data_IF_820519580652
#
_entry.id   IF_820519580652
#
_cell.length_a   1.000
_cell.length_b   1.000
_cell.length_c   1.000
_cell.angle_alpha   90.00
_cell.angle_beta   90.00
_cell.angle_gamma   90.00
#
_symmetry.space_group_name_H-M   'P 1'
#
loop_
_entity.id
_entity.type
_entity.pdbx_description
1 polymer ?
#
# COMPACT_ATOMS: atom_id res chain seq x y z
N UNK A 1 -13.09 -14.06 -15.95
CA UNK A 1 -13.06 -13.99 -15.07
C UNK A 1 -13.57 -12.61 -15.14
N UNK A 2 -14.84 -12.04 -14.33
CA UNK A 2 -15.36 -11.15 -14.62
C UNK A 2 -14.71 -9.95 -13.95
N UNK A 3 -14.27 -8.69 -13.88
CA UNK A 3 -13.73 -7.48 -13.71
C UNK A 3 -14.30 -7.75 -11.95
N UNK A 4 -15.09 -7.41 -11.56
CA UNK A 4 -15.50 -7.34 -10.17
C UNK A 4 -15.25 -8.55 -9.26
N UNK A 5 -14.47 -9.99 -9.87
CA UNK A 5 -14.23 -10.74 -9.17
C UNK A 5 -12.57 -10.76 -8.95
N UNK A 6 -11.85 -10.25 -10.10
CA UNK A 6 -10.56 -9.80 -9.72
C UNK A 6 -9.65 -8.17 -9.15
N UNK A 7 -10.73 -7.26 -9.75
CA UNK A 7 -10.04 -5.92 -9.62
C UNK A 7 -11.06 -5.33 -8.36
N UNK A 8 -12.20 -5.61 -8.15
CA UNK A 8 -13.32 -4.99 -6.87
C UNK A 8 -12.13 -5.23 -5.55
N UNK A 9 -11.86 -6.54 -5.19
CA UNK A 9 -11.00 -6.72 -4.13
C UNK A 9 -9.81 -6.20 -4.00
N UNK A 10 -8.94 -6.20 -4.94
CA UNK A 10 -7.61 -5.21 -5.18
C UNK A 10 -8.11 -3.95 -4.72
N UNK A 11 -8.88 -3.22 -5.59
CA UNK A 11 -9.54 -1.73 -5.08
C UNK A 11 -9.71 -1.46 -3.39
N UNK A 12 -10.59 -2.61 -3.04
CA UNK A 12 -10.67 -2.35 -2.01
C UNK A 12 -9.86 -2.20 -1.12
N UNK A 13 -8.75 -3.33 -1.28
CA UNK A 13 -7.83 -3.69 0.18
C UNK A 13 -6.74 -2.01 -0.27
N UNK A 14 -6.38 -1.98 -1.51
CA UNK A 14 -5.27 -1.28 -1.46
C UNK A 14 -5.85 0.43 -1.50
N UNK A 15 -7.13 0.50 -2.56
CA UNK A 15 -7.73 2.25 -1.93
C UNK A 15 -8.36 2.07 -0.62
N UNK A 16 -9.22 1.68 -0.44
CA UNK A 16 -9.95 1.63 0.93
C UNK A 16 -8.99 1.94 2.00
N UNK A 17 -7.83 1.03 2.43
CA UNK A 17 -7.14 0.38 2.96
C UNK A 17 -5.65 1.41 3.04
N UNK A 18 -5.75 1.98 1.80
CA UNK A 18 -4.99 3.12 1.31
C UNK A 18 -5.53 4.46 1.89
N UNK A 19 -6.02 4.87 1.97
CA UNK A 19 -7.24 6.20 2.64
C UNK A 19 -6.39 5.68 4.65
N UNK A 20 -6.93 4.91 4.83
CA UNK A 20 -6.87 4.69 6.11
C UNK A 20 -5.45 4.71 6.69
N UNK A 21 -4.05 3.86 5.25
CA UNK A 21 -3.15 3.87 5.82
C UNK A 21 -2.39 5.23 5.74
N UNK A 22 -2.88 5.90 4.93
CA UNK A 22 -2.66 7.62 4.75
C UNK A 22 -3.41 8.86 6.12
N UNK A 23 -4.39 8.10 6.61
CA UNK A 23 -4.76 8.87 7.86
C UNK A 23 -3.31 8.20 8.57
N UNK A 24 -3.57 6.87 8.61
CA UNK A 24 -1.85 6.72 10.07
C UNK A 24 -1.05 6.89 9.81
N UNK A 25 -0.77 7.75 8.52
CA UNK A 25 0.66 8.30 8.35
C UNK A 25 0.63 9.43 8.89
N UNK A 26 -0.40 10.73 8.22
CA UNK A 26 -0.70 11.74 8.78
C UNK A 26 -0.50 11.43 10.31
N UNK A 27 -1.02 10.92 11.37
CA UNK A 27 -1.73 10.79 12.34
C UNK A 27 0.15 10.44 12.98
N UNK A 28 0.95 9.54 12.59
CA UNK A 28 2.13 9.23 13.47
C UNK A 28 3.05 10.28 13.17
N UNK A 29 3.19 11.15 11.72
CA UNK A 29 4.05 11.97 11.68
C UNK A 29 3.11 13.95 12.78
N UNK A 30 1.88 13.76 12.68
CA UNK A 30 2.03 14.60 13.56
C UNK A 30 1.85 14.90 15.44
N UNK A 31 1.95 13.29 15.46
CA UNK A 31 2.17 13.43 16.85
C UNK A 31 3.45 12.91 17.23
N UNK A 32 4.17 13.31 16.00
CA UNK A 32 6.06 12.99 16.26
C UNK A 32 6.25 11.98 16.51
N UNK A 33 5.63 10.99 16.24
CA UNK A 33 5.69 9.38 16.64
C UNK A 33 6.99 8.49 15.75
N UNK A 34 6.37 9.26 14.76
CA UNK A 34 7.65 9.15 13.42
C UNK A 34 8.07 10.83 13.14
N UNK A 35 9.70 10.72 13.19
CA UNK A 35 9.97 12.56 13.28
C UNK A 35 11.30 11.89 11.92
N UNK A 36 11.03 12.28 11.17
CA UNK A 36 11.85 12.77 9.37
C UNK A 36 13.03 13.21 9.65
N UNK A 37 13.31 14.10 11.19
CA UNK A 37 14.63 14.94 11.07
C UNK A 37 15.22 13.44 11.54
N UNK A 38 15.01 12.47 12.00
CA UNK A 38 16.44 11.33 12.67
C UNK A 38 16.37 10.84 10.94
N UNK A 39 17.41 9.98 10.79
CA UNK A 39 17.98 9.32 10.02
C UNK A 39 16.63 7.34 9.90
N UNK A 40 16.89 6.80 11.28
CA UNK A 40 16.08 6.08 11.36
C UNK A 40 14.84 6.14 11.09
N UNK A 41 14.22 7.10 11.94
CA UNK A 41 12.65 6.85 11.19
C UNK A 41 12.34 7.77 9.83
N UNK A 42 13.23 8.20 9.16
CA UNK A 42 13.30 8.44 7.50
C UNK A 42 13.34 7.29 6.95
N UNK A 43 14.56 6.07 7.33
CA UNK A 43 14.43 4.40 7.02
C UNK A 43 12.65 3.68 7.16
N UNK A 44 12.08 4.39 8.35
CA UNK A 44 10.77 3.50 8.86
C UNK A 44 9.92 4.22 7.96
N UNK A 45 9.91 5.57 7.52
CA UNK A 45 8.53 5.67 6.24
C UNK A 45 9.19 5.64 5.05
N UNK A 46 9.95 5.25 4.77
CA UNK A 46 10.64 4.54 3.05
C UNK A 46 9.98 2.99 3.43
N UNK A 47 10.39 2.71 4.39
CA UNK A 47 9.70 0.71 4.53
C UNK A 47 8.36 0.91 4.75
N UNK A 48 7.55 2.17 5.03
CA UNK A 48 5.84 2.21 5.42
C UNK A 48 5.41 2.53 3.61
N UNK A 49 5.62 3.70 2.99
CA UNK A 49 5.68 3.63 1.67
C UNK A 49 5.80 2.67 0.70
N UNK A 50 7.70 2.16 0.99
CA UNK A 50 7.82 0.65 -0.11
C UNK A 50 6.90 -0.05 -0.06
N UNK A 51 6.59 -0.81 1.41
CA UNK A 51 5.69 -1.86 2.20
C UNK A 51 4.50 -2.14 1.07
N UNK A 52 3.66 -0.71 1.37
CA UNK A 52 2.74 -0.63 0.68
C UNK A 52 2.69 -0.78 -0.77
N UNK A 53 3.18 0.56 -1.35
CA UNK A 53 3.00 -0.28 -2.81
C UNK A 53 4.02 -1.35 -3.77
N UNK A 54 5.16 -1.65 -2.64
CA UNK A 54 5.64 -2.79 -3.02
C UNK A 54 4.98 -4.08 -3.25
N UNK A 55 3.80 -4.80 -2.37
CA UNK A 55 2.71 -5.18 -2.04
C UNK A 55 1.75 -5.13 -3.04
N UNK A 56 0.90 -4.07 -3.12
CA UNK A 56 0.24 -3.60 -3.90
C UNK A 56 0.63 -3.85 -5.53
N UNK A 57 1.99 -3.51 -5.85
CA UNK A 57 2.14 -4.05 -6.98
C UNK A 57 2.39 -5.53 -7.20
N UNK A 58 3.20 -6.01 -6.39
CA UNK A 58 3.11 -7.49 -6.62
C UNK A 58 1.77 -8.02 -6.66
N UNK A 59 0.84 -7.66 -6.14
CA UNK A 59 -0.68 -8.31 -6.29
C UNK A 59 -1.04 -8.08 -7.88
N UNK A 60 -0.88 -6.52 -7.90
CA UNK A 60 -1.28 -6.35 -9.33
C UNK A 60 -0.54 -6.98 -10.49
N UNK A 61 0.69 -7.51 -10.41
CA UNK A 61 1.22 -8.74 -11.01
C UNK A 61 0.60 -9.77 -11.13
N UNK A 62 0.39 -10.36 -9.76
CA UNK A 62 -0.17 -11.71 -10.02
C UNK A 62 -1.46 -11.54 -10.74
N UNK A 63 -2.01 -10.38 -10.64
CA UNK A 63 -3.64 -10.21 -11.14
C UNK A 63 -2.99 -10.62 -13.00
N UNK A 64 -2.31 -9.22 -13.17
CA UNK A 64 -2.06 -9.68 -14.21
C UNK A 64 -1.65 -11.37 -15.38
N UNK A 65 -0.57 -12.09 -14.37
CA UNK A 65 -0.33 -13.16 -14.72
C UNK A 65 -0.84 -14.06 -15.09
N UNK A 66 -1.97 -14.01 -13.72
CA UNK A 66 -3.44 -14.78 -13.89
C UNK A 66 -4.37 -14.88 -15.08
N UNK A 67 -4.60 -13.41 -15.47
CA UNK A 67 -5.51 -13.35 -16.64
C UNK A 67 -4.50 -13.93 -18.07
N UNK A 68 -3.40 -13.82 -18.04
CA UNK A 68 -2.30 -14.07 -19.04
C UNK A 68 -2.65 -15.42 -19.19
N UNK A 69 -2.70 -16.09 -18.08
CA UNK A 69 -2.23 -17.47 -18.06
C UNK A 69 -3.19 -18.49 -18.45
N UNK A 70 -4.34 -17.95 -19.47
CA UNK A 70 -5.56 -18.13 -19.89
C UNK A 70 -5.44 -18.42 -21.43
#
# INVERSE_FOLDING_TARGET
MDFFRVWLPFIYLYGVGGIIFTVGLILILRTKALRPSYERHRKWLWVLFYGFFFWAGLHATFIFLALGSR
#
